data_IF_445526698149
#
_entry.id   IF_445526698149
#
_cell.length_a   1.000
_cell.length_b   1.000
_cell.length_c   1.000
_cell.angle_alpha   90.00
_cell.angle_beta   90.00
_cell.angle_gamma   90.00
#
_symmetry.space_group_name_H-M   'P 1'
#
loop_
_entity.id
_entity.type
_entity.pdbx_description
1 polymer ?
#
# COMPACT_ATOMS: atom_id res chain seq x y z
N UNK A 1 16.58 9.57 -16.73
CA UNK A 1 16.09 9.29 -17.92
C UNK A 1 15.22 7.48 -17.98
N UNK A 2 13.93 7.11 -17.86
CA UNK A 2 13.22 6.94 -18.27
C UNK A 2 13.71 4.72 -18.88
N UNK A 3 15.02 5.15 -19.90
CA UNK A 3 15.45 4.05 -20.43
C UNK A 3 16.58 3.30 -19.68
N UNK A 4 17.11 4.50 -18.52
CA UNK A 4 18.01 3.81 -17.73
C UNK A 4 17.12 3.04 -16.76
N UNK A 5 16.12 3.63 -16.03
CA UNK A 5 15.49 2.77 -15.25
C UNK A 5 14.92 1.08 -16.07
N UNK A 6 14.57 1.57 -17.17
CA UNK A 6 14.23 -0.05 -17.53
C UNK A 6 15.37 -1.34 -18.61
N UNK A 7 16.55 -0.20 -18.72
CA UNK A 7 18.05 -1.37 -18.87
C UNK A 7 17.98 -1.78 -17.36
N UNK A 8 17.89 -1.38 -16.14
CA UNK A 8 17.92 -1.97 -14.87
C UNK A 8 17.14 -2.79 -14.80
N UNK A 9 15.51 -2.67 -14.97
CA UNK A 9 14.80 -3.84 -14.70
C UNK A 9 15.03 -5.48 -15.94
N UNK A 10 15.60 -5.04 -16.56
CA UNK A 10 15.76 -6.36 -17.25
C UNK A 10 16.93 -7.01 -16.96
N UNK A 11 17.98 -6.29 -16.75
CA UNK A 11 18.89 -7.01 -15.99
C UNK A 11 18.85 -7.19 -14.57
N UNK A 12 17.91 -6.89 -13.72
CA UNK A 12 17.80 -7.85 -12.50
C UNK A 12 16.38 -8.29 -12.67
N UNK A 13 15.69 -8.43 -13.45
CA UNK A 13 14.91 -9.47 -13.95
C UNK A 13 15.31 -10.90 -14.20
N UNK A 14 16.36 -10.80 -15.11
CA UNK A 14 17.30 -12.09 -15.45
C UNK A 14 18.54 -12.38 -14.38
N UNK A 15 18.60 -11.70 -13.97
CA UNK A 15 19.45 -12.37 -12.65
C UNK A 15 18.73 -12.72 -11.33
N UNK A 16 17.57 -12.20 -11.33
CA UNK A 16 16.06 -12.60 -10.48
C UNK A 16 16.30 -14.61 -11.15
N UNK A 17 15.96 -14.42 -11.98
CA UNK A 17 15.50 -15.82 -12.95
C UNK A 17 16.44 -16.53 -12.47
N UNK A 18 17.67 -16.62 -12.79
CA UNK A 18 19.05 -17.36 -12.49
C UNK A 18 18.65 -17.77 -10.97
N UNK A 19 18.85 -16.93 -10.32
CA UNK A 19 18.18 -17.42 -8.25
C UNK A 19 17.90 -18.01 -8.33
N UNK A 20 16.04 -17.74 -9.03
CA UNK A 20 15.23 -18.41 -8.63
C UNK A 20 15.05 -20.34 -9.00
N UNK A 21 15.64 -20.18 -10.41
CA UNK A 21 15.78 -21.54 -10.57
C UNK A 21 17.16 -21.85 -9.42
N UNK A 22 18.11 -21.32 -9.46
CA UNK A 22 19.26 -21.76 -8.15
C UNK A 22 18.57 -21.95 -6.73
N UNK A 23 17.38 -21.50 -6.43
CA UNK A 23 16.97 -21.79 -5.04
C UNK A 23 15.59 -21.59 -5.22
N UNK A 24 14.92 -22.64 -5.36
CA UNK A 24 13.55 -22.57 -5.69
C UNK A 24 12.84 -22.35 -4.38
N UNK A 25 13.11 -22.83 -3.64
CA UNK A 25 12.56 -22.92 -2.07
C UNK A 25 12.43 -21.33 -1.61
N UNK A 26 13.42 -20.54 -1.65
CA UNK A 26 13.12 -18.87 -1.82
C UNK A 26 12.50 -17.99 -1.96
N UNK A 27 11.23 -17.99 -1.08
CA UNK A 27 10.44 -17.08 -1.32
C UNK A 27 10.65 -15.52 -1.33
N UNK A 28 11.78 -15.09 -1.01
CA UNK A 28 11.79 -13.61 -1.00
C UNK A 28 12.55 -13.41 -2.55
N UNK A 29 12.70 -14.43 -3.34
CA UNK A 29 13.08 -14.06 -4.54
C UNK A 29 11.99 -14.26 -5.51
N UNK A 30 11.07 -15.33 -5.47
CA UNK A 30 9.97 -15.28 -6.21
C UNK A 30 9.31 -13.95 -5.71
N UNK A 31 9.07 -13.32 -5.26
CA UNK A 31 7.94 -12.05 -4.52
C UNK A 31 8.83 -10.85 -5.14
N UNK A 32 10.32 -11.42 -4.92
CA UNK A 32 10.85 -9.89 -5.88
C UNK A 32 11.19 -10.21 -7.16
N UNK A 33 10.62 -11.29 -7.77
CA UNK A 33 10.50 -10.98 -9.36
C UNK A 33 9.49 -10.66 -10.11
N UNK A 34 8.11 -11.67 -8.52
CA UNK A 34 6.78 -10.61 -8.94
C UNK A 34 7.10 -9.06 -9.20
N UNK A 35 7.82 -8.51 -7.89
CA UNK A 35 7.36 -7.10 -8.04
C UNK A 35 8.47 -6.00 -9.04
N UNK A 36 9.02 -6.83 -9.99
CA UNK A 36 9.86 -6.24 -10.75
C UNK A 36 8.60 -6.28 -11.76
N UNK A 37 8.24 -7.69 -12.15
CA UNK A 37 7.34 -8.22 -13.41
C UNK A 37 6.07 -6.91 -13.23
N UNK A 38 5.67 -6.65 -12.00
CA UNK A 38 4.83 -5.72 -12.14
C UNK A 38 4.94 -4.69 -12.51
N UNK A 39 6.13 -4.14 -11.68
CA UNK A 39 6.79 -2.63 -12.43
C UNK A 39 7.03 -2.38 -13.65
N UNK A 40 7.03 -3.38 -14.74
CA UNK A 40 6.77 -3.26 -16.23
C UNK A 40 5.73 -3.36 -16.89
N UNK A 41 4.71 -3.83 -15.83
CA UNK A 41 3.78 -3.86 -16.46
C UNK A 41 3.33 -5.33 -16.70
N UNK A 42 3.90 -6.57 -16.23
CA UNK A 42 3.69 -8.14 -16.56
C UNK A 42 3.19 -8.68 -15.82
N UNK A 43 2.09 -8.08 -15.55
CA UNK A 43 0.93 -9.25 -14.45
C UNK A 43 0.97 -10.21 -14.44
N UNK A 44 0.80 -11.11 -16.02
CA UNK A 44 0.50 -12.69 -15.82
C UNK A 44 2.09 -13.38 -15.48
N UNK A 45 3.10 -12.78 -15.33
CA UNK A 45 4.61 -13.23 -15.21
C UNK A 45 4.92 -13.29 -13.66
N UNK A 46 4.25 -11.61 -13.17
CA UNK A 46 3.83 -11.45 -11.47
C UNK A 46 3.19 -12.51 -11.24
N UNK A 47 2.15 -12.67 -11.60
CA UNK A 47 1.02 -14.27 -10.67
C UNK A 47 1.82 -15.47 -10.48
N UNK A 48 2.20 -15.75 -11.91
CA UNK A 48 3.58 -16.90 -12.22
C UNK A 48 3.96 -16.99 -10.92
N UNK A 49 4.71 -15.99 -10.65
CA UNK A 49 6.14 -15.68 -9.61
C UNK A 49 5.39 -16.27 -8.12
N UNK A 50 4.02 -14.87 -7.78
CA UNK A 50 3.76 -15.18 -6.95
C UNK A 50 2.92 -16.35 -6.68
N UNK A 51 1.97 -17.11 -7.57
CA UNK A 51 2.01 -18.69 -7.14
C UNK A 51 3.15 -19.68 -6.73
N UNK A 52 4.39 -19.41 -7.54
CA UNK A 52 5.25 -19.99 -6.62
C UNK A 52 5.96 -19.58 -5.65
N UNK A 53 5.69 -18.47 -5.14
CA UNK A 53 6.18 -18.29 -3.30
C UNK A 53 4.96 -19.02 -3.04
N UNK A 54 3.74 -19.27 -3.24
CA UNK A 54 2.86 -19.96 -2.28
C UNK A 54 3.16 -21.44 -1.82
N UNK A 55 3.75 -22.18 -3.19
CA UNK A 55 4.12 -22.89 -2.98
C UNK A 55 5.37 -23.38 -1.90
N UNK A 56 6.32 -22.46 -1.93
CA UNK A 56 8.08 -22.66 -1.08
C UNK A 56 7.20 -22.86 0.39
N UNK A 57 7.84 -23.83 0.56
CA UNK A 57 7.41 -24.25 2.77
C UNK A 57 7.53 -22.93 3.51
N UNK A 58 7.93 -22.27 3.13
CA UNK A 58 8.36 -20.74 3.68
C UNK A 58 6.49 -20.10 3.92
N UNK A 59 5.59 -20.02 2.66
CA UNK A 59 4.56 -19.41 2.39
C UNK A 59 3.60 -19.70 4.02
N UNK A 60 3.54 -21.03 4.86
CA UNK A 60 2.89 -20.96 5.87
C UNK A 60 2.97 -19.59 6.86
N UNK A 61 4.24 -19.55 7.44
CA UNK A 61 4.77 -18.60 8.18
C UNK A 61 5.21 -17.02 7.65
N UNK A 62 5.26 -16.82 6.18
CA UNK A 62 5.13 -15.85 5.62
C UNK A 62 3.81 -15.14 4.90
N UNK A 63 2.96 -15.05 5.38
CA UNK A 63 1.52 -14.90 5.19
C UNK A 63 1.28 -13.47 4.53
N UNK A 64 1.69 -12.70 5.69
CA UNK A 64 2.12 -11.15 5.22
C UNK A 64 2.15 -11.00 3.72
N UNK A 65 3.28 -11.97 3.51
CA UNK A 65 4.17 -11.30 2.29
C UNK A 65 3.08 -12.06 1.09
N UNK A 66 3.09 -12.93 1.20
CA UNK A 66 1.91 -13.55 0.31
C UNK A 66 0.47 -12.37 -0.19
N UNK A 67 0.25 -12.95 0.75
CA UNK A 67 -1.44 -11.29 0.68
C UNK A 67 -1.09 -10.11 0.54
N UNK A 68 0.22 -9.23 0.60
CA UNK A 68 0.88 -8.63 -0.26
C UNK A 68 0.89 -8.58 -1.53
N UNK A 69 1.56 -9.41 -1.90
CA UNK A 69 1.47 -9.85 -3.33
C UNK A 69 0.31 -9.77 -4.49
N UNK A 70 -1.00 -10.73 -3.67
CA UNK A 70 -1.89 -10.79 -4.17
C UNK A 70 -2.50 -9.35 -4.02
N UNK A 71 -2.80 -8.36 -3.13
CA UNK A 71 -3.12 -7.70 -3.11
C UNK A 71 -2.13 -6.41 -4.20
N UNK A 72 -1.16 -6.78 -4.48
CA UNK A 72 -0.44 -6.32 -5.67
C UNK A 72 -0.98 -6.25 -7.30
N UNK A 73 -1.38 -7.74 -7.12
CA UNK A 73 -1.28 -8.37 -8.63
C UNK A 73 -3.02 -8.11 -8.74
N UNK A 74 -3.85 -8.06 -7.29
CA UNK A 74 -5.37 -7.12 -7.61
C UNK A 74 -5.39 -5.69 -7.81
N UNK A 75 -4.72 -5.30 -7.71
CA UNK A 75 -4.58 -3.77 -8.08
C UNK A 75 -4.36 -3.33 -9.13
N UNK A 76 -2.86 -4.46 -9.58
CA UNK A 76 -2.33 -4.17 -10.93
C UNK A 76 -3.61 -4.76 -12.05
N UNK A 77 -4.96 -5.57 -11.52
CA UNK A 77 -5.99 -5.90 -12.46
C UNK A 77 -6.80 -4.97 -12.29
N UNK A 78 -7.28 -3.89 -11.56
CA UNK A 78 -8.18 -2.82 -11.29
C UNK A 78 -9.08 -3.81 -10.30
N UNK A 79 -8.83 -5.23 -9.71
CA UNK A 79 -10.02 -5.77 -8.73
C UNK A 79 -10.04 -5.17 -7.68
N UNK A 80 -10.57 -4.16 -7.04
CA UNK A 80 -10.60 -3.83 -5.64
C UNK A 80 -11.22 -4.59 -4.53
N UNK A 81 -11.64 -5.88 -4.98
CA UNK A 81 -12.71 -6.33 -3.84
C UNK A 81 -11.73 -7.53 -3.49
N UNK A 82 -10.93 -8.49 -4.69
CA UNK A 82 -9.92 -8.97 -4.36
C UNK A 82 -8.81 -8.44 -3.21
N UNK A 83 -8.35 -6.68 -4.19
CA UNK A 83 -7.45 -6.22 -3.17
C UNK A 83 -7.73 -5.92 -1.52
N UNK A 84 -8.89 -5.39 -1.27
CA UNK A 84 -9.08 -5.28 -0.18
C UNK A 84 -9.34 -6.50 0.20
N UNK A 85 -9.86 -7.54 0.04
CA UNK A 85 -9.74 -8.79 0.51
C UNK A 85 -8.17 -9.41 1.31
N UNK A 86 -7.23 -9.00 0.51
CA UNK A 86 -5.95 -9.56 0.66
C UNK A 86 -5.44 -8.52 1.66
N UNK A 87 -5.94 -7.16 1.45
CA UNK A 87 -5.17 -5.95 2.65
C UNK A 87 -6.16 -6.40 3.60
N UNK A 88 -7.39 -6.44 4.05
CA UNK A 88 -7.66 -7.02 4.99
C UNK A 88 -7.16 -8.42 5.83
N UNK A 89 -6.48 -9.25 5.06
CA UNK A 89 -6.23 -10.41 5.47
C UNK A 89 -4.77 -10.30 6.51
N UNK A 90 -4.36 -8.93 5.56
CA UNK A 90 -2.74 -8.41 6.24
C UNK A 90 -3.24 -7.99 7.78
N UNK A 91 -4.08 -7.25 7.87
CA UNK A 91 -4.50 -6.24 8.97
C UNK A 91 -4.69 -7.32 9.93
N UNK A 92 -5.23 -8.62 9.77
CA UNK A 92 -5.42 -9.43 10.35
C UNK A 92 -4.52 -10.43 11.33
N UNK A 93 -3.07 -10.26 10.77
CA UNK A 93 -2.15 -10.72 11.08
C UNK A 93 -2.12 -10.15 12.80
N UNK A 94 -1.84 -11.27 13.28
CA UNK A 94 -1.19 -10.54 14.87
C UNK A 94 0.28 -9.96 15.33
N UNK A 95 0.83 -9.94 14.27
CA UNK A 95 2.38 -9.67 14.61
C UNK A 95 2.82 -8.70 13.23
N UNK A 96 1.94 -7.96 12.76
CA UNK A 96 2.27 -6.58 11.64
C UNK A 96 2.60 -5.68 12.12
N UNK A 97 4.15 -5.18 11.15
CA UNK A 97 4.27 -4.09 12.26
C UNK A 97 3.96 -3.02 12.13
N UNK A 98 3.52 -1.58 12.29
CA UNK A 98 3.47 -0.16 12.32
C UNK A 98 3.15 0.45 10.93
N UNK A 99 4.33 -0.21 9.93
CA UNK A 99 4.64 0.50 8.94
C UNK A 99 3.51 -0.18 7.74
N UNK A 100 4.18 -1.22 7.85
CA UNK A 100 3.31 -2.49 7.01
C UNK A 100 1.57 -2.45 7.35
N UNK A 101 1.30 -1.92 8.71
CA UNK A 101 -0.01 -1.80 9.00
C UNK A 101 -0.52 -0.34 8.34
N UNK A 102 -0.21 0.64 8.14
CA UNK A 102 -0.09 2.27 7.51
C UNK A 102 -0.31 1.96 6.29
N UNK A 103 0.73 1.07 5.29
CA UNK A 103 0.32 0.94 3.94
C UNK A 103 -0.67 -0.06 3.19
N UNK A 104 -1.02 -1.09 4.40
CA UNK A 104 -2.23 -1.69 4.41
C UNK A 104 -3.13 -1.04 4.38
N UNK A 105 -3.77 0.15 5.43
CA UNK A 105 -5.07 0.30 5.52
C UNK A 105 -5.05 1.65 4.86
N UNK A 106 -3.95 2.13 4.35
CA UNK A 106 -3.59 3.30 3.13
C UNK A 106 -4.12 2.74 1.73
N UNK A 107 -3.43 1.96 1.37
CA UNK A 107 -4.28 0.94 -0.01
C UNK A 107 -5.35 0.67 0.42
N UNK A 108 -6.19 -0.08 1.36
CA UNK A 108 -7.47 -0.17 1.41
C UNK A 108 -8.05 0.90 0.98
N UNK A 109 -7.79 1.83 2.06
CA UNK A 109 -8.51 2.80 1.42
C UNK A 109 -8.57 3.79 0.15
N UNK A 110 -7.40 3.16 -0.40
CA UNK A 110 -7.73 3.87 -2.32
C UNK A 110 -8.35 2.56 -2.42
N UNK A 111 -8.52 1.43 -2.39
CA UNK A 111 -9.04 0.46 -3.04
C UNK A 111 -10.97 0.23 -2.68
N UNK A 112 -11.32 1.20 -1.80
CA UNK A 112 -12.85 1.47 -1.28
C UNK A 112 -13.08 2.68 -1.71
N UNK A 113 -11.91 3.46 -2.59
CA UNK A 113 -12.42 4.93 -2.67
C UNK A 113 -12.97 4.33 -4.42
N UNK A 114 -11.88 3.44 -5.28
CA UNK A 114 -12.17 3.46 -6.57
C UNK A 114 -13.38 2.38 -6.55
N UNK A 115 -13.91 1.76 -5.22
CA UNK A 115 -14.88 0.81 -5.62
C UNK A 115 -16.21 1.82 -4.98
N UNK A 116 -16.19 3.38 -4.70
CA UNK A 116 -16.87 4.19 -4.52
C UNK A 116 -17.95 3.99 -3.12
N UNK A 117 -16.83 3.51 -2.35
CA UNK A 117 -17.29 3.45 -0.92
C UNK A 117 -16.45 4.59 0.12
N UNK A 118 -16.45 5.60 -0.44
CA UNK A 118 -16.07 7.13 0.28
C UNK A 118 -16.08 6.73 1.87
N UNK A 119 -17.48 6.31 1.91
CA UNK A 119 -17.09 6.90 3.51
C UNK A 119 -16.61 5.60 4.09
N UNK A 120 -16.32 4.22 3.98
CA UNK A 120 -15.22 3.22 4.39
C UNK A 120 -14.10 3.80 3.85
N UNK A 121 -13.75 4.42 2.95
CA UNK A 121 -12.27 5.10 2.54
C UNK A 121 -11.63 5.72 3.98
N UNK A 122 -13.11 7.30 4.21
CA UNK A 122 -12.33 7.96 5.17
C UNK A 122 -12.58 6.69 6.40
N UNK A 123 -13.53 6.51 6.84
CA UNK A 123 -13.06 5.52 8.02
C UNK A 123 -11.89 4.96 8.11
N UNK A 124 -11.31 4.13 7.04
CA UNK A 124 -10.01 3.38 7.63
C UNK A 124 -8.98 4.54 7.95
N UNK A 125 -8.89 5.73 6.68
CA UNK A 125 -7.79 6.04 6.63
C UNK A 125 -7.69 7.36 8.04
N UNK A 126 -8.91 7.79 8.89
CA UNK A 126 -9.33 8.46 9.91
C UNK A 126 -8.49 7.68 10.94
N UNK A 127 -8.93 6.53 10.96
CA UNK A 127 -8.46 5.71 12.21
C UNK A 127 -7.66 5.20 12.31
N UNK A 128 -6.80 5.31 11.13
CA UNK A 128 -4.87 5.40 11.25
C UNK A 128 -4.50 6.74 11.59
N UNK A 129 -5.17 8.01 11.24
CA UNK A 129 -4.48 8.91 11.22
C UNK A 129 -4.93 8.82 13.13
N UNK A 130 -5.90 8.64 13.40
CA UNK A 130 -6.26 9.45 15.07
C UNK A 130 -5.36 7.75 15.90
N UNK A 131 -5.26 6.62 15.20
CA UNK A 131 -4.48 5.51 16.33
C UNK A 131 -3.19 5.89 16.05
N UNK A 132 -2.70 6.43 15.22
CA UNK A 132 -0.94 6.45 14.85
C UNK A 132 -0.51 7.62 14.27
N UNK A 133 -0.88 8.89 15.20
CA UNK A 133 -0.72 10.60 14.73
C UNK A 133 0.70 10.46 14.51
N UNK A 134 1.78 10.41 15.23
CA UNK A 134 2.89 10.45 14.99
C UNK A 134 3.29 10.07 13.43
N UNK A 135 2.78 8.86 12.73
CA UNK A 135 2.96 8.66 11.41
C UNK A 135 2.11 9.32 10.74
N UNK A 136 0.85 9.48 10.80
CA UNK A 136 0.17 9.99 10.05
C UNK A 136 0.23 11.53 9.66
N UNK A 137 1.35 12.43 10.99
CA UNK A 137 1.30 13.08 10.79
C UNK A 137 2.83 13.61 9.86
N UNK A 138 3.31 12.47 9.43
CA UNK A 138 4.54 12.58 8.89
C UNK A 138 4.49 12.05 6.96
N UNK A 139 3.28 11.51 7.24
CA UNK A 139 2.49 11.04 5.58
C UNK A 139 1.78 12.14 4.87
N UNK A 140 2.76 13.07 4.21
CA UNK A 140 1.53 13.80 3.47
C UNK A 140 0.67 13.33 2.26
N UNK A 141 1.34 12.30 1.79
CA UNK A 141 0.32 11.37 1.16
C UNK A 141 -0.88 10.86 1.47
N UNK A 142 -0.82 10.32 2.63
CA UNK A 142 -2.18 9.85 4.12
C UNK A 142 -3.07 11.68 4.14
N UNK A 143 -2.51 12.30 4.58
CA UNK A 143 -3.21 14.01 5.04
C UNK A 143 -3.82 14.14 3.51
N UNK A 144 -3.36 14.49 2.47
CA UNK A 144 -3.56 14.54 1.40
C UNK A 144 -5.44 13.98 0.75
N UNK A 145 -4.89 12.48 0.93
CA UNK A 145 -5.39 11.44 0.20
C UNK A 145 -7.19 11.93 1.54
N UNK A 146 -6.78 11.67 2.54
CA UNK A 146 -7.95 12.35 3.46
C UNK A 146 -8.20 13.57 3.44
N UNK A 147 -8.09 14.64 3.04
CA UNK A 147 -8.40 15.58 2.81
C UNK A 147 -9.60 16.02 1.42
N UNK A 148 -9.03 15.32 -0.05
CA UNK A 148 -9.34 15.28 -0.93
C UNK A 148 -10.53 14.26 -0.53
N UNK A 149 -10.78 13.35 0.20
CA UNK A 149 -11.84 12.30 0.43
C UNK A 149 -12.97 13.39 1.68
N UNK A 150 -12.59 14.09 1.97
CA UNK A 150 -13.27 14.98 2.69
C UNK A 150 -14.19 16.00 1.88
N UNK A 151 -13.13 16.67 0.69
CA UNK A 151 -13.97 17.38 -0.04
C UNK A 151 -15.04 16.37 -0.35
N UNK A 152 -15.08 15.70 -1.06
CA UNK A 152 -16.16 14.72 -1.35
C UNK A 152 -17.16 14.31 -0.77
N UNK A 153 -17.30 14.52 0.68
CA UNK A 153 -18.75 14.90 1.52
C UNK A 153 -18.92 15.99 2.27
N UNK A 154 -19.87 16.37 3.22
CA UNK A 154 -20.50 17.17 3.77
C UNK A 154 -19.55 17.29 4.98
N UNK A 155 -19.04 18.52 5.41
CA UNK A 155 -18.38 19.19 6.16
C UNK A 155 -17.06 19.19 6.57
N UNK A 156 -16.13 18.74 4.95
CA UNK A 156 -15.41 19.10 4.67
C UNK A 156 -14.19 19.50 5.58
N UNK A 157 -14.08 20.95 5.92
CA UNK A 157 -13.62 22.04 6.44
C UNK A 157 -13.37 21.40 8.07
N UNK A 158 -14.52 21.05 8.51
CA UNK A 158 -14.74 20.44 9.48
C UNK A 158 -13.59 19.24 10.37
N UNK A 159 -14.02 18.82 9.38
CA UNK A 159 -12.99 17.53 9.07
C UNK A 159 -11.50 17.60 9.03
N UNK A 160 -11.00 18.44 8.38
CA UNK A 160 -10.01 18.94 7.64
C UNK A 160 -9.46 19.60 9.27
N UNK A 161 -10.14 20.39 9.77
CA UNK A 161 -9.92 20.88 11.19
C UNK A 161 -9.91 20.23 12.24
N UNK A 162 -10.31 19.15 12.64
CA UNK A 162 -10.36 18.18 13.32
C UNK A 162 -8.89 17.49 13.07
N UNK A 163 -8.94 17.18 12.08
CA UNK A 163 -6.85 16.06 11.97
C UNK A 163 -6.11 17.31 12.14
N UNK A 164 -5.91 18.20 11.55
CA UNK A 164 -5.29 19.64 11.86
C UNK A 164 -5.20 19.57 13.35
N UNK A 165 -6.60 19.85 14.47
CA UNK A 165 -6.13 19.65 16.10
C UNK A 165 -5.43 18.37 16.67
N UNK A 166 -6.15 17.60 15.86
CA UNK A 166 -5.91 16.22 16.77
C UNK A 166 -4.27 15.39 16.26
N UNK A 167 -3.95 15.68 14.84
CA UNK A 167 -2.87 15.02 14.54
C UNK A 167 -1.77 16.09 14.53
N UNK A 168 -2.21 16.92 13.28
CA UNK A 168 -0.91 17.78 12.33
C UNK A 168 0.26 18.75 13.24
N UNK A 169 -1.37 19.29 14.77
CA UNK A 169 -0.48 20.45 15.33
C UNK A 169 -0.08 19.98 16.50
N UNK A 170 -0.07 18.68 17.16
CA UNK A 170 0.67 17.89 18.06
C UNK A 170 1.78 17.26 17.98
N UNK A 171 2.03 16.66 16.50
CA UNK A 171 3.10 15.95 15.99
C UNK A 171 3.74 16.07 14.46
N UNK A 172 3.45 17.05 13.95
CA UNK A 172 3.71 17.91 12.48
C UNK A 172 5.26 18.11 13.42
N UNK A 173 6.48 17.84 12.86
CA UNK A 173 7.53 18.75 12.73
C UNK A 173 7.68 19.73 11.65
N UNK A 174 8.64 20.87 11.90
CA UNK A 174 8.91 21.93 11.31
C UNK A 174 8.93 21.92 10.10
N UNK A 175 9.02 20.74 9.29
CA UNK A 175 8.43 20.49 7.65
C UNK A 175 7.28 20.26 7.43
N UNK A 176 6.36 20.43 8.02
CA UNK A 176 4.94 19.99 7.60
C UNK A 176 4.99 20.71 5.91
N UNK A 177 4.25 20.02 4.93
CA UNK A 177 3.35 20.82 4.25
C UNK A 177 1.82 20.92 4.44
N UNK A 178 1.54 21.85 4.74
CA UNK A 178 -0.10 23.06 4.82
C UNK A 178 -1.01 22.73 3.62
N UNK A 179 -0.31 22.36 2.81
CA UNK A 179 -1.53 22.27 1.38
C UNK A 179 -1.80 20.72 1.56
N UNK A 180 -1.11 19.98 2.25
CA UNK A 180 -1.38 18.50 2.36
C UNK A 180 -3.29 18.69 2.87
N UNK A 181 -3.65 19.61 3.67
CA UNK A 181 -4.46 19.35 4.08
C UNK A 181 -6.02 20.55 3.30
N UNK A 182 -5.71 20.94 2.16
CA UNK A 182 -6.42 21.94 1.56
C UNK A 182 -7.62 22.38 2.08
N UNK A 183 -7.24 23.18 2.89
CA UNK A 183 -7.75 24.20 3.79
C UNK A 183 -7.42 25.38 2.88
N UNK A 184 -9.16 26.50 3.29
CA UNK A 184 -9.52 27.60 2.30
C UNK A 184 -8.50 28.31 2.94
N UNK A 185 -7.83 29.17 2.19
CA UNK A 185 -7.40 30.92 2.70
C UNK A 185 -7.84 31.82 3.47
#
# INVERSE_FOLDING_TARGET
>A
SVFMLMKDYVSASARLQLLVELYPDAIDLWVALARVALQVGHVEAAEQCVRQAEHCPAATYRKDIILAHRAYLAIARGDNDAASQALLGILAQAKLDLKRKSIAIHNLGICQLYSGNVGQAISYLESMAIDTPDLAAMSHELLFNLATLYDLTDKSTQRKCRILAQVVAPWAGDNFDPECLKLPA
#
